data_IF_167930986439
#
_entry.id   IF_167930986439
#
_cell.length_a   1.000
_cell.length_b   1.000
_cell.length_c   1.000
_cell.angle_alpha   90.00
_cell.angle_beta   90.00
_cell.angle_gamma   90.00
#
_symmetry.space_group_name_H-M   'P 1'
#
loop_
_entity.id
_entity.type
_entity.pdbx_description
1 polymer ?
#
# COMPACT_ATOMS: atom_id res chain seq x y z
N UNK A 1 13.36 -3.41 -23.86
CA UNK A 1 13.25 -4.06 -22.76
C UNK A 1 12.46 -5.37 -22.61
N UNK A 2 13.08 -6.35 -22.05
CA UNK A 2 12.24 -8.11 -22.67
C UNK A 2 11.50 -8.07 -21.37
N UNK A 3 10.49 -7.96 -21.83
CA UNK A 3 9.32 -8.23 -20.69
C UNK A 3 8.88 -9.99 -20.48
N UNK A 4 9.48 -9.92 -19.18
CA UNK A 4 9.16 -11.63 -18.83
C UNK A 4 7.68 -12.11 -18.71
N UNK A 5 7.60 -13.25 -19.58
CA UNK A 5 6.08 -13.20 -19.41
C UNK A 5 5.47 -14.22 -18.51
N UNK A 6 3.95 -13.75 -18.08
CA UNK A 6 3.68 -14.53 -17.06
C UNK A 6 3.51 -16.17 -17.28
N UNK A 7 3.18 -16.91 -16.37
CA UNK A 7 2.77 -18.22 -16.20
C UNK A 7 1.78 -18.72 -15.71
N UNK A 8 1.00 -19.89 -15.60
CA UNK A 8 -0.40 -20.49 -15.17
C UNK A 8 0.07 -21.35 -14.08
N UNK A 9 0.31 -21.37 -12.91
CA UNK A 9 0.32 -22.43 -11.95
C UNK A 9 -1.36 -22.83 -11.51
N UNK A 10 -1.55 -24.29 -11.76
CA UNK A 10 -2.88 -25.10 -11.90
C UNK A 10 -2.38 -25.70 -10.24
N UNK A 11 -3.67 -25.61 -9.66
CA UNK A 11 -3.93 -26.18 -8.00
C UNK A 11 -4.51 -27.81 -8.11
N UNK A 12 -4.23 -28.34 -8.63
CA UNK A 12 -5.15 -29.72 -8.89
C UNK A 12 -5.75 -30.03 -7.95
N UNK A 13 -5.37 -29.63 -6.83
CA UNK A 13 -6.53 -30.14 -5.68
C UNK A 13 -7.13 -29.39 -5.24
N UNK A 14 -7.03 -28.08 -5.45
CA UNK A 14 -8.00 -26.73 -5.22
C UNK A 14 -9.35 -26.64 -6.19
N UNK A 15 -10.03 -26.89 -5.91
CA UNK A 15 -11.48 -26.69 -6.86
C UNK A 15 -11.94 -24.85 -6.94
N UNK A 16 -12.30 -24.28 -7.89
CA UNK A 16 -12.40 -23.35 -8.25
C UNK A 16 -14.59 -23.74 -7.90
N UNK A 17 -14.95 -23.10 -6.90
CA UNK A 17 -16.29 -22.98 -6.77
C UNK A 17 -17.76 -22.75 -8.03
N UNK A 18 -17.05 -21.33 -8.80
CA UNK A 18 -17.67 -20.84 -9.86
C UNK A 18 -16.91 -21.26 -10.75
N UNK A 19 -16.17 -22.53 -11.51
CA UNK A 19 -15.87 -23.10 -13.11
C UNK A 19 -16.00 -24.44 -12.55
N UNK A 20 -15.77 -24.73 -11.68
CA UNK A 20 -15.54 -26.19 -10.99
C UNK A 20 -14.73 -27.29 -11.54
N UNK A 21 -13.26 -25.99 -11.90
CA UNK A 21 -12.20 -26.85 -12.37
C UNK A 21 -11.35 -26.47 -11.44
N UNK A 22 -9.70 -27.52 -11.39
CA UNK A 22 -8.99 -26.89 -11.03
C UNK A 22 -8.49 -25.92 -10.42
N UNK A 23 -8.24 -25.13 -9.72
CA UNK A 23 -7.81 -23.20 -9.53
C UNK A 23 -6.71 -23.09 -10.30
N UNK A 24 -6.70 -22.07 -10.80
CA UNK A 24 -5.54 -21.50 -12.13
C UNK A 24 -5.14 -20.24 -11.19
N UNK A 25 -4.35 -20.10 -10.79
CA UNK A 25 -3.62 -18.56 -10.29
C UNK A 25 -2.36 -18.06 -11.28
N UNK A 26 -2.48 -17.23 -11.90
CA UNK A 26 -1.12 -16.32 -13.31
C UNK A 26 -0.38 -16.08 -12.22
N UNK A 27 1.37 -16.35 -12.20
CA UNK A 27 2.26 -16.45 -11.97
C UNK A 27 2.89 -15.10 -12.49
N UNK A 28 3.36 -13.68 -12.38
CA UNK A 28 4.06 -13.08 -12.44
C UNK A 28 5.64 -13.57 -12.20
N UNK A 29 6.59 -13.62 -13.16
CA UNK A 29 7.58 -14.27 -12.59
C UNK A 29 8.39 -12.70 -11.60
N UNK A 30 9.47 -13.18 -10.20
CA UNK A 30 9.71 -12.26 -9.27
C UNK A 30 10.52 -11.58 -10.27
N UNK A 31 10.38 -10.04 -9.96
CA UNK A 31 11.23 -9.12 -10.60
C UNK A 31 12.77 -9.02 -10.23
N UNK A 32 13.98 -8.93 -10.79
CA UNK A 32 15.19 -9.03 -10.44
C UNK A 32 15.31 -7.56 -9.60
N UNK A 33 14.72 -6.44 -9.33
CA UNK A 33 14.41 -5.59 -8.82
C UNK A 33 13.72 -6.01 -7.11
N UNK A 34 14.88 -6.62 -6.58
CA UNK A 34 14.42 -6.68 -4.65
C UNK A 34 13.99 -5.55 -4.56
N UNK A 35 12.73 -4.95 -4.21
CA UNK A 35 12.44 -3.79 -3.92
C UNK A 35 12.88 -3.66 -2.20
N UNK A 36 13.45 -3.01 -1.69
CA UNK A 36 13.76 -2.95 -0.60
C UNK A 36 12.72 -2.09 -0.01
N UNK A 37 11.77 -3.06 0.84
CA UNK A 37 10.82 -2.56 1.81
C UNK A 37 11.71 -2.03 2.78
N UNK A 38 11.66 -0.32 2.78
CA UNK A 38 11.93 0.54 3.46
C UNK A 38 11.03 0.26 5.05
N UNK A 39 11.60 -0.47 6.29
CA UNK A 39 11.07 -0.64 7.35
C UNK A 39 10.49 0.86 7.86
N UNK A 40 9.86 1.59 7.61
CA UNK A 40 9.99 3.06 8.43
C UNK A 40 10.48 3.23 9.52
N UNK A 41 11.70 3.11 9.69
CA UNK A 41 12.17 3.91 11.21
C UNK A 41 12.97 5.07 10.55
N UNK A 42 12.23 6.28 10.28
CA UNK A 42 12.34 7.73 10.22
C UNK A 42 12.37 7.98 8.39
N UNK A 43 11.20 8.61 8.15
CA UNK A 43 11.71 9.03 7.01
C UNK A 43 11.89 10.48 6.90
N UNK A 44 13.02 10.73 5.55
CA UNK A 44 13.01 12.52 5.73
C UNK A 44 11.87 12.91 5.20
N UNK A 45 11.78 14.59 5.86
CA UNK A 45 10.31 15.37 5.10
C UNK A 45 10.22 15.36 3.89
N UNK A 46 9.36 15.43 3.52
CA UNK A 46 8.55 15.51 1.86
C UNK A 46 9.24 14.29 1.07
N UNK A 47 8.67 13.16 1.98
CA UNK A 47 9.52 11.88 1.56
C UNK A 47 8.41 11.22 0.14
N UNK A 48 6.83 11.81 0.14
CA UNK A 48 6.22 11.93 -0.49
C UNK A 48 5.65 12.62 -2.05
N UNK A 49 7.37 13.35 -2.21
CA UNK A 49 7.39 14.69 -3.35
C UNK A 49 7.09 14.01 -4.62
N UNK A 50 6.88 12.72 -5.07
CA UNK A 50 6.68 12.02 -6.17
C UNK A 50 5.89 11.24 -6.52
N UNK A 51 4.45 12.13 -5.17
CA UNK A 51 3.33 10.74 -4.91
C UNK A 51 2.85 10.19 -5.91
N UNK A 52 2.09 9.83 -6.06
CA UNK A 52 1.06 9.08 -7.32
C UNK A 52 -0.60 8.93 -6.97
N UNK A 53 0.19 7.77 -5.92
CA UNK A 53 -1.39 7.21 -5.34
C UNK A 53 -1.07 6.36 -4.09
N UNK A 54 -2.41 6.54 -3.35
CA UNK A 54 -2.48 5.34 -2.55
C UNK A 54 -3.61 4.56 -2.39
N UNK A 55 -3.40 3.03 -2.14
CA UNK A 55 -4.04 2.39 -2.40
C UNK A 55 -4.37 0.93 -1.48
N UNK A 56 -5.45 0.32 -0.62
CA UNK A 56 -5.55 -0.45 0.53
C UNK A 56 -5.01 -2.16 -0.80
N UNK A 57 -3.93 -2.73 -0.87
CA UNK A 57 -3.97 -3.97 -1.26
C UNK A 57 -4.18 -4.94 -0.57
N UNK A 58 -5.40 -5.82 -1.58
CA UNK A 58 -6.18 -6.87 -0.82
C UNK A 58 -5.31 -8.04 -0.53
N UNK A 59 -4.09 -8.35 -1.56
CA UNK A 59 -3.28 -9.49 -0.91
C UNK A 59 -2.46 -9.54 0.16
N UNK A 60 -1.85 -8.02 0.36
CA UNK A 60 -1.58 -7.92 1.60
C UNK A 60 -2.06 -7.16 2.70
N UNK A 61 -2.96 -7.21 2.57
CA UNK A 61 -3.74 -6.47 3.75
C UNK A 61 -3.26 -5.37 4.32
N UNK A 62 -2.47 -4.72 3.71
CA UNK A 62 -1.63 -3.44 4.09
C UNK A 62 -1.75 -2.01 3.19
N UNK A 63 -2.22 -1.15 3.42
CA UNK A 63 -1.90 0.54 2.61
C UNK A 63 -0.50 0.62 1.68
N UNK A 64 -0.44 0.35 0.56
CA UNK A 64 0.77 1.10 -0.81
C UNK A 64 0.53 2.28 -0.67
N UNK A 65 1.48 3.43 -0.60
CA UNK A 65 1.26 4.53 -1.13
C UNK A 65 2.95 4.39 -2.23
N UNK A 66 2.44 4.95 -3.67
CA UNK A 66 3.13 4.88 -4.55
C UNK A 66 3.52 5.70 -5.14
N UNK A 67 4.85 6.13 -4.79
CA UNK A 67 6.02 7.91 -5.76
C UNK A 67 6.70 7.21 -7.12
N UNK A 68 6.76 7.91 -8.08
CA UNK A 68 7.77 7.59 -9.50
C UNK A 68 8.14 6.42 -8.87
N UNK A 69 9.65 6.34 -8.35
CA UNK A 69 10.85 5.69 -8.05
C UNK A 69 10.78 5.18 -6.61
N UNK A 70 9.67 5.63 -5.45
CA UNK A 70 9.68 4.34 -4.95
C UNK A 70 7.88 3.82 -3.91
N UNK A 71 8.26 3.12 -3.03
CA UNK A 71 6.71 2.29 -2.57
C UNK A 71 7.07 1.93 -1.27
N UNK A 72 5.92 2.60 -0.50
CA UNK A 72 5.81 2.53 1.09
C UNK A 72 4.22 1.40 1.64
N UNK A 73 4.71 0.39 2.31
CA UNK A 73 3.99 -0.48 2.76
C UNK A 73 3.81 -0.14 4.44
N UNK A 74 2.55 0.50 4.41
CA UNK A 74 1.99 0.39 5.33
C UNK A 74 0.59 -0.25 6.14
N UNK A 75 1.26 -1.31 7.28
CA UNK A 75 0.74 -2.26 7.96
C UNK A 75 -0.59 -1.96 9.26
N UNK A 76 0.20 -1.11 9.77
CA UNK A 76 -1.14 0.11 10.86
C UNK A 76 -1.40 1.50 10.75
N UNK A 77 -2.25 1.90 11.08
CA UNK A 77 -2.31 3.34 10.84
C UNK A 77 -1.45 3.91 11.98
N UNK A 78 -0.74 3.25 12.82
CA UNK A 78 0.46 4.12 13.56
C UNK A 78 1.64 4.54 12.89
N UNK A 79 1.68 3.75 11.71
CA UNK A 79 2.87 3.73 11.09
C UNK A 79 2.97 4.58 9.77
N UNK A 80 1.86 5.87 9.96
CA UNK A 80 1.89 6.85 9.73
C UNK A 80 2.32 7.69 10.49
N UNK A 81 2.60 7.58 12.04
CA UNK A 81 3.31 8.61 12.32
C UNK A 81 4.67 8.79 12.00
N UNK A 82 5.56 8.23 10.91
CA UNK A 82 6.39 7.68 10.31
C UNK A 82 7.13 9.19 9.57
N UNK A 83 5.64 9.35 8.83
CA UNK A 83 5.48 10.35 8.18
C UNK A 83 5.90 12.00 8.59
N UNK A 84 6.06 12.71 8.48
CA UNK A 84 6.03 14.25 8.46
C UNK A 84 5.02 14.99 8.04
N UNK A 85 4.60 16.83 8.30
CA UNK A 85 3.19 17.08 8.27
C UNK A 85 3.05 17.20 6.57
N UNK A 86 4.14 17.73 5.82
CA UNK A 86 3.96 17.96 4.55
C UNK A 86 3.02 16.90 4.04
N UNK A 87 3.54 15.87 4.49
CA UNK A 87 3.25 13.81 3.44
C UNK A 87 1.59 13.54 4.41
N UNK A 88 1.37 14.01 5.60
CA UNK A 88 0.08 13.88 6.28
C UNK A 88 -0.64 14.87 5.21
N UNK A 89 -0.59 16.08 4.79
CA UNK A 89 -1.55 16.57 4.98
C UNK A 89 -1.55 16.74 3.29
N UNK A 90 -0.85 15.66 2.50
CA UNK A 90 -0.55 15.16 0.90
C UNK A 90 -1.88 14.35 0.87
N UNK A 91 -1.44 13.68 1.92
CA UNK A 91 -2.11 11.97 2.07
C UNK A 91 -3.70 12.28 2.53
N UNK A 92 -4.22 13.32 3.62
CA UNK A 92 -5.63 13.49 3.80
C UNK A 92 -6.36 14.55 2.90
N UNK A 93 -5.30 15.08 2.34
CA UNK A 93 -6.14 15.74 0.65
C UNK A 93 -6.59 14.94 -0.95
N UNK A 94 -5.76 14.06 -0.20
CA UNK A 94 -5.68 12.64 -1.72
C UNK A 94 -6.62 11.44 -1.41
N UNK A 95 -7.46 10.72 -2.18
CA UNK A 95 -8.62 9.66 -1.82
C UNK A 95 -7.74 8.39 -1.94
N UNK A 96 -7.71 7.78 -1.03
CA UNK A 96 -7.29 5.98 -0.78
C UNK A 96 -7.83 5.52 -1.89
N UNK A 97 -7.29 4.53 -2.59
CA UNK A 97 -8.07 3.62 -3.68
C UNK A 97 -8.17 2.42 -2.81
N UNK A 98 -9.47 1.85 -3.25
CA UNK A 98 -9.96 0.53 -2.34
C UNK A 98 -10.98 -0.52 -3.54
N UNK A 99 -11.39 -1.51 -3.62
CA UNK A 99 -12.16 -2.31 -3.94
C UNK A 99 -12.84 -2.07 -3.00
N UNK A 100 -14.30 -1.99 -3.39
CA UNK A 100 -15.75 -1.72 -2.37
C UNK A 100 -15.35 -2.41 -1.57
N UNK A 101 -14.93 -3.87 -1.67
CA UNK A 101 -15.53 -5.16 -0.54
C UNK A 101 -14.62 -4.51 0.94
N UNK A 102 -13.64 -3.74 0.42
CA UNK A 102 -12.17 -3.61 1.48
C UNK A 102 -12.38 -1.95 1.79
N UNK A 103 -13.65 -1.01 1.37
CA UNK A 103 -14.02 0.44 1.89
C UNK A 103 -13.75 0.50 3.02
N UNK A 104 -14.46 -0.17 4.01
CA UNK A 104 -14.02 0.08 5.21
C UNK A 104 -12.57 -0.40 6.14
N UNK A 105 -11.52 -1.01 5.22
CA UNK A 105 -10.36 -1.17 5.81
C UNK A 105 -9.33 0.31 5.59
N UNK A 106 -9.72 0.80 3.99
CA UNK A 106 -9.31 1.62 3.78
C UNK A 106 -10.18 2.88 4.21
N UNK A 107 -10.77 3.13 4.57
CA UNK A 107 -11.75 4.15 5.69
C UNK A 107 -11.19 4.24 6.84
N UNK A 108 -10.24 3.28 7.58
CA UNK A 108 -9.64 3.43 8.45
C UNK A 108 -8.32 3.67 8.98
N UNK A 109 -7.43 4.01 7.66
CA UNK A 109 -6.41 4.61 7.26
C UNK A 109 -7.09 6.23 6.99
N UNK A 110 -7.94 6.58 6.09
CA UNK A 110 -8.37 7.94 6.01
C UNK A 110 -8.84 8.51 7.41
N UNK A 111 -9.53 8.08 7.70
CA UNK A 111 -9.86 8.33 9.69
C UNK A 111 -8.60 8.49 10.51
N UNK A 112 -7.69 7.76 10.45
CA UNK A 112 -6.40 8.12 11.18
C UNK A 112 -5.66 9.10 10.85
N UNK A 113 -5.31 9.68 9.36
CA UNK A 113 -4.92 10.65 8.92
C UNK A 113 -5.90 12.02 9.28
N UNK A 114 -7.06 12.00 9.48
CA UNK A 114 -8.33 12.99 9.46
C UNK A 114 -7.71 12.93 11.03
N UNK A 115 -7.69 12.18 12.43
CA UNK A 115 -7.08 12.25 13.43
C UNK A 115 -5.78 12.59 13.91
N UNK A 116 -4.65 12.79 12.90
CA UNK A 116 -3.47 13.13 12.90
C UNK A 116 -3.55 14.30 12.67
N UNK A 117 -4.50 14.91 11.71
CA UNK A 117 -4.24 16.07 11.20
C UNK A 117 -4.69 16.90 12.51
N UNK A 118 -6.05 16.59 13.03
CA UNK A 118 -6.63 17.24 13.88
C UNK A 118 -5.81 17.67 15.25
N UNK A 119 -5.01 16.55 15.74
CA UNK A 119 -4.43 16.26 16.79
C UNK A 119 -2.44 16.87 16.60
N UNK A 120 -2.22 17.10 15.12
CA UNK A 120 -1.32 17.20 15.01
C UNK A 120 0.14 16.17 15.46
N UNK A 121 -0.76 15.09 15.19
CA UNK A 121 0.49 14.17 15.09
C UNK A 121 1.34 13.65 13.48
N UNK A 122 2.93 13.87 13.90
CA UNK A 122 3.46 13.47 12.81
C UNK A 122 4.90 13.51 13.26
N UNK A 123 5.95 13.07 12.49
CA UNK A 123 7.02 12.58 12.71
C UNK A 123 7.76 14.03 12.90
N UNK A 124 8.52 14.88 13.83
CA UNK A 124 8.62 15.94 14.49
C UNK A 124 7.93 16.61 15.27
N UNK A 125 6.25 16.48 15.61
CA UNK A 125 5.64 17.31 16.13
C UNK A 125 6.11 17.25 17.48
N UNK A 126 6.66 16.40 17.81
CA UNK A 126 7.53 16.44 19.60
C UNK A 126 8.28 17.36 19.15
N UNK A 127 8.81 18.19 19.34
CA UNK A 127 10.30 19.58 19.47
C UNK A 127 9.53 20.68 20.01
#
# INVERSE_FOLDING_TARGET
>A
MNLQKSFVKVHKDVIDPSTKKPLKTVMWPPTKSAKTVLLLKYLPNNNLHEFKFWMYDLVSGQVVIVCENEEFRIADVRDLMHFEETDIHLLGRSQIQSDPQYEVCAKAYTAGIAQMINLKMWSGSRG
#
